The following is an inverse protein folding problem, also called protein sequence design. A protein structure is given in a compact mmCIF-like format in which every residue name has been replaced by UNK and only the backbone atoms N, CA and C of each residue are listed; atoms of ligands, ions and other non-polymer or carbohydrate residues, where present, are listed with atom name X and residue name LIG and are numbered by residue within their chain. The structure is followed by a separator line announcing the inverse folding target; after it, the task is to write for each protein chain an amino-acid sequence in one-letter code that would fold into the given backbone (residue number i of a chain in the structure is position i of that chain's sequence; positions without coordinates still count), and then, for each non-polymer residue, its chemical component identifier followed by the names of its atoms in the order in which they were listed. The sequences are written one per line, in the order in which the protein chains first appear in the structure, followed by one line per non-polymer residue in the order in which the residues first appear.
data_IF_232596357714
#
_entry.id   IF_232596357714
#
_cell.length_a   1.000
_cell.length_b   1.000
_cell.length_c   1.000
_cell.angle_alpha   90.00
_cell.angle_beta   90.00
_cell.angle_gamma   90.00
#
_symmetry.space_group_name_H-M   'P 1'
#
loop_
_entity.id
_entity.type
_entity.pdbx_description
1 polymer ?
#
# COMPACT_ATOMS: atom_id res chain seq x y z
N UNK A 1 9.32 12.82 10.69
CA UNK A 1 10.95 13.31 9.71
C UNK A 1 11.18 14.53 9.67
N UNK A 2 10.47 15.59 9.48
CA UNK A 2 10.81 16.68 9.54
C UNK A 2 11.24 17.27 10.98
N UNK A 3 10.18 16.86 11.94
CA UNK A 3 10.67 17.36 13.34
C UNK A 3 11.82 16.31 13.57
N UNK A 4 11.97 15.26 13.21
CA UNK A 4 13.50 14.52 13.90
C UNK A 4 14.36 15.30 13.17
N UNK A 5 14.45 15.52 12.24
CA UNK A 5 15.65 16.08 11.30
C UNK A 5 15.67 17.74 10.72
N UNK A 6 14.63 18.38 12.64
CA UNK A 6 15.43 19.55 13.19
C UNK A 6 14.98 20.67 11.64
N UNK A 7 14.04 20.55 11.13
CA UNK A 7 12.69 21.54 9.91
C UNK A 7 11.82 21.54 10.24
N UNK A 8 11.38 21.05 11.18
CA UNK A 8 9.96 21.58 12.22
C UNK A 8 10.05 21.64 13.41
N UNK A 9 9.82 22.47 14.47
CA UNK A 9 10.15 22.34 15.87
C UNK A 9 8.60 21.41 16.32
N UNK A 10 7.63 21.10 16.07
CA UNK A 10 6.56 20.31 16.34
C UNK A 10 6.47 19.01 15.03
N UNK A 11 5.54 18.32 15.79
CA UNK A 11 4.87 17.16 14.50
C UNK A 11 3.85 17.79 13.77
N UNK A 12 2.84 19.05 14.40
CA UNK A 12 2.03 19.52 13.63
C UNK A 12 2.61 20.22 12.43
N UNK A 13 3.54 20.86 12.78
CA UNK A 13 4.49 22.39 12.06
C UNK A 13 5.17 21.05 10.92
N UNK A 14 5.55 19.88 11.25
CA UNK A 14 6.21 18.79 10.21
C UNK A 14 4.81 18.79 9.33
N UNK A 15 3.82 18.43 9.82
CA UNK A 15 2.72 18.05 8.88
C UNK A 15 2.42 19.08 7.62
N UNK A 16 2.21 20.41 7.89
CA UNK A 16 2.07 21.31 7.22
C UNK A 16 3.34 21.62 6.46
N UNK A 17 4.04 21.44 7.08
CA UNK A 17 5.26 21.64 5.90
C UNK A 17 5.24 20.47 4.49
N UNK A 18 4.72 18.85 4.85
CA UNK A 18 4.82 18.35 4.40
C UNK A 18 3.36 18.13 3.25
N UNK A 19 2.29 18.98 3.62
CA UNK A 19 1.15 19.36 3.07
C UNK A 19 1.51 20.81 1.88
N UNK A 20 2.48 21.49 2.64
CA UNK A 20 2.55 22.28 1.74
C UNK A 20 3.77 22.05 0.47
N UNK A 21 4.39 21.20 0.78
CA UNK A 21 5.96 20.70 -0.24
C UNK A 21 4.87 19.69 -0.83
N UNK A 22 4.11 19.22 -0.76
CA UNK A 22 2.80 18.20 -1.96
C UNK A 22 2.22 19.24 -2.37
N UNK A 23 1.54 20.45 -2.23
CA UNK A 23 0.51 21.26 -2.87
C UNK A 23 1.14 21.85 -3.59
N UNK A 24 2.30 22.69 -3.34
CA UNK A 24 2.97 23.03 -4.36
C UNK A 24 4.21 22.49 -5.19
N UNK A 25 4.17 21.15 -5.63
CA UNK A 25 4.97 20.61 -6.10
C UNK A 25 6.55 20.03 -6.19
N UNK A 26 7.10 20.71 -5.02
CA UNK A 26 8.36 20.91 -4.64
C UNK A 26 8.68 19.07 -4.16
N UNK A 27 7.88 18.64 -3.81
CA UNK A 27 7.87 17.22 -3.27
C UNK A 27 7.82 16.44 -4.83
N UNK A 28 7.27 16.60 -5.91
CA UNK A 28 7.39 16.15 -7.01
C UNK A 28 8.45 16.13 -7.67
N UNK A 29 9.00 17.47 -7.88
CA UNK A 29 10.54 18.05 -8.13
C UNK A 29 11.19 16.85 -7.58
N UNK A 30 11.11 16.88 -6.34
CA UNK A 30 12.33 15.99 -5.56
C UNK A 30 12.65 14.65 -6.24
N UNK A 31 11.12 14.05 -6.22
CA UNK A 31 11.01 13.04 -6.54
C UNK A 31 11.66 12.50 -7.90
N UNK A 32 11.07 13.23 -8.84
CA UNK A 32 11.78 13.58 -10.88
C UNK A 32 13.06 13.45 -10.16
N UNK A 33 14.00 14.14 -9.71
CA UNK A 33 15.33 14.14 -9.31
C UNK A 33 15.60 12.66 -8.66
N UNK A 34 15.40 12.27 -7.93
CA UNK A 34 15.15 11.23 -7.05
C UNK A 34 15.79 9.79 -8.54
N UNK A 35 14.66 9.47 -8.85
CA UNK A 35 14.52 8.78 -9.90
C UNK A 35 15.59 9.04 -10.97
N UNK A 36 15.54 10.18 -11.73
CA UNK A 36 16.69 10.78 -12.77
C UNK A 36 18.42 9.91 -11.83
N UNK A 37 18.59 10.62 -10.39
CA UNK A 37 20.09 9.77 -9.91
C UNK A 37 19.92 8.55 -9.95
N UNK A 38 18.80 7.88 -9.96
CA UNK A 38 19.32 6.11 -9.41
C UNK A 38 18.96 5.87 -10.96
N UNK A 39 19.30 6.49 -12.23
CA UNK A 39 19.80 5.96 -13.84
C UNK A 39 18.19 5.51 -14.40
N UNK A 40 16.61 5.94 -13.33
CA UNK A 40 15.35 5.98 -13.51
C UNK A 40 15.00 7.01 -14.92
N UNK A 41 13.91 6.50 -15.34
CA UNK A 41 13.15 7.34 -16.61
C UNK A 41 12.29 8.61 -15.58
N UNK A 42 12.66 9.89 -15.64
CA UNK A 42 11.97 10.44 -14.90
C UNK A 42 10.37 10.97 -15.33
N UNK A 43 10.13 10.60 -16.99
CA UNK A 43 9.20 10.97 -17.52
C UNK A 43 7.93 9.87 -16.90
N UNK A 44 8.74 9.05 -16.33
CA UNK A 44 7.02 8.54 -15.49
C UNK A 44 6.41 9.24 -14.33
N UNK A 45 7.23 10.19 -13.91
CA UNK A 45 6.08 11.05 -12.76
C UNK A 45 5.13 11.90 -13.70
N UNK A 46 4.96 11.98 -14.78
CA UNK A 46 4.40 12.72 -16.34
C UNK A 46 3.32 11.68 -16.63
N UNK A 47 3.37 10.75 -16.73
CA UNK A 47 3.16 9.61 -17.71
C UNK A 47 3.45 8.52 -17.05
N UNK A 48 2.42 7.79 -15.21
CA UNK A 48 2.60 6.60 -14.87
C UNK A 48 2.12 5.44 -15.79
N UNK A 49 2.04 5.49 -17.28
CA UNK A 49 1.41 4.32 -18.04
C UNK A 49 2.57 3.55 -18.52
N UNK A 50 3.74 4.68 -18.92
CA UNK A 50 4.95 4.00 -19.17
C UNK A 50 5.53 3.11 -17.81
N UNK A 51 5.19 2.71 -16.95
CA UNK A 51 5.41 2.07 -15.99
C UNK A 51 4.78 0.61 -16.35
N UNK A 52 5.38 -0.38 -16.23
CA UNK A 52 5.01 -1.67 -16.55
C UNK A 52 3.63 -1.90 -16.16
N UNK A 53 2.52 -2.68 -17.41
CA UNK A 53 1.11 -2.78 -16.66
C UNK A 53 0.67 -3.93 -16.67
N UNK A 54 -0.21 -4.44 -16.18
CA UNK A 54 -0.86 -5.91 -16.20
C UNK A 54 -1.50 -6.14 -17.50
N UNK A 55 -1.99 -7.23 -17.80
CA UNK A 55 -2.38 -7.93 -19.07
C UNK A 55 -4.03 -8.01 -18.55
N UNK A 56 -4.69 -8.24 -17.15
CA UNK A 56 -5.22 -8.10 -16.60
C UNK A 56 -5.75 -7.84 -15.13
N UNK A 57 -6.65 -7.64 -14.82
CA UNK A 57 -7.22 -6.99 -13.17
C UNK A 57 -8.61 -8.04 -13.01
N UNK A 58 -8.65 -8.01 -12.04
CA UNK A 58 -10.10 -9.02 -11.06
C UNK A 58 -10.39 -8.06 -10.26
N UNK A 59 -11.59 -7.98 -9.18
CA UNK A 59 -12.07 -7.56 -8.28
C UNK A 59 -12.32 -8.39 -7.20
N UNK A 60 -11.63 -7.84 -6.07
CA UNK A 60 -11.81 -9.94 -4.70
C UNK A 60 -13.00 -8.79 -4.01
N UNK A 61 -14.23 -9.70 -3.96
CA UNK A 61 -15.60 -8.83 -3.69
C UNK A 61 -16.06 -8.90 -1.91
N UNK A 62 -16.41 -7.89 -0.87
CA UNK A 62 -16.64 -8.61 0.06
C UNK A 62 -18.22 -10.23 0.16
N UNK A 63 -17.93 -10.94 0.93
CA UNK A 63 -18.52 -12.23 1.03
C UNK A 63 -19.87 -12.08 1.66
N UNK A 64 -20.00 -10.56 2.64
CA UNK A 64 -21.23 -10.69 3.25
C UNK A 64 -20.94 -8.89 3.77
N UNK A 65 -21.99 -8.48 4.19
CA UNK A 65 -22.41 -6.91 5.03
C UNK A 65 -21.65 -6.95 6.46
N UNK A 66 -20.94 -6.22 6.60
CA UNK A 66 -19.95 -5.37 7.58
C UNK A 66 -19.22 -4.35 7.50
N UNK A 67 -17.95 -5.07 8.66
CA UNK A 67 -16.74 -3.92 8.91
C UNK A 67 -15.43 -4.69 8.47
N UNK A 68 -14.72 -4.14 7.82
CA UNK A 68 -13.65 -4.70 7.65
C UNK A 68 -12.45 -4.54 8.96
N UNK A 69 -12.49 -5.64 9.95
CA UNK A 69 -11.76 -5.56 11.07
C UNK A 69 -10.51 -5.95 11.33
N UNK A 70 -10.23 -6.77 10.28
CA UNK A 70 -8.56 -6.81 10.01
C UNK A 70 -8.05 -7.08 8.42
N UNK A 71 -6.75 -7.04 8.30
CA UNK A 71 -6.48 -7.50 7.00
C UNK A 71 -5.30 -7.94 7.25
N UNK A 72 -4.87 -9.21 7.04
CA UNK A 72 -3.53 -10.13 7.23
C UNK A 72 -2.43 -10.05 6.05
N UNK A 73 -1.61 -8.58 6.51
CA UNK A 73 -0.47 -7.93 5.30
C UNK A 73 0.50 -9.00 5.18
N UNK A 74 0.77 -10.14 6.11
CA UNK A 74 1.51 -11.29 5.77
C UNK A 74 1.12 -12.27 4.54
N UNK A 75 -0.26 -12.37 4.64
CA UNK A 75 -1.12 -13.25 3.90
C UNK A 75 -1.02 -12.39 2.66
N UNK A 76 -1.70 -10.83 2.16
CA UNK A 76 -1.33 -9.91 1.44
C UNK A 76 -0.01 -10.31 0.64
N UNK A 77 1.27 -10.50 1.22
CA UNK A 77 2.58 -10.47 0.72
C UNK A 77 2.80 -11.76 0.36
N UNK A 78 2.24 -12.74 0.65
CA UNK A 78 2.30 -14.28 -0.17
C UNK A 78 1.93 -14.45 -0.96
N UNK A 79 0.56 -13.63 -1.05
CA UNK A 79 -0.33 -13.57 -2.62
C UNK A 79 0.13 -12.73 -3.54
N UNK A 80 1.04 -11.69 -3.28
CA UNK A 80 1.54 -10.55 -4.22
C UNK A 80 2.62 -12.03 -4.55
N UNK A 81 3.58 -12.63 -4.16
CA UNK A 81 4.71 -13.85 -4.08
C UNK A 81 4.00 -14.70 -4.98
N UNK A 82 2.98 -14.94 -4.97
CA UNK A 82 2.37 -16.33 -6.05
C UNK A 82 1.97 -15.33 -7.32
N UNK A 83 1.36 -13.89 -7.43
CA UNK A 83 1.16 -13.70 -8.55
C UNK A 83 2.63 -13.27 -9.12
N UNK A 84 3.83 -13.28 -8.85
CA UNK A 84 4.97 -12.94 -9.13
C UNK A 84 5.78 -11.79 -9.06
N UNK A 85 5.34 -11.00 -8.03
CA UNK A 85 5.25 -9.61 -7.93
C UNK A 85 6.47 -9.84 -6.55
N UNK A 86 7.00 -11.00 -6.54
CA UNK A 86 8.50 -11.26 -5.70
C UNK A 86 8.89 -12.99 -5.93
N UNK A 87 10.28 -13.14 -5.17
CA UNK A 87 11.10 -14.38 -5.41
C UNK A 87 9.78 -15.30 -4.40
N UNK A 88 10.16 -16.35 -5.11
CA UNK A 88 9.97 -17.45 -4.28
C UNK A 88 11.22 -18.28 -4.29
N UNK A 89 11.97 -18.57 -4.92
CA UNK A 89 13.46 -18.94 -5.42
C UNK A 89 14.76 -18.08 -5.49
N UNK A 90 15.50 -18.54 -5.44
CA UNK A 90 16.74 -17.53 -5.81
C UNK A 90 16.87 -17.21 -7.56
N UNK A 91 16.95 -16.47 -8.37
CA UNK A 91 17.14 -16.54 -9.59
C UNK A 91 15.56 -16.36 -10.50
N UNK A 92 14.21 -15.59 -9.64
CA UNK A 92 12.98 -15.73 -10.27
C UNK A 92 12.99 -14.46 -10.29
N UNK A 93 12.61 -13.95 -11.49
CA UNK A 93 12.23 -12.88 -12.56
C UNK A 93 11.38 -12.08 -11.82
N UNK A 94 11.07 -11.26 -11.21
CA UNK A 94 9.99 -10.03 -10.61
C UNK A 94 8.85 -9.77 -11.68
N UNK A 95 7.85 -9.83 -11.46
CA UNK A 95 6.98 -9.68 -12.42
C UNK A 95 6.47 -7.86 -11.94
N UNK A 96 6.98 -6.85 -12.35
CA UNK A 96 6.62 -5.36 -11.86
C UNK A 96 5.22 -4.74 -12.29
N UNK A 97 4.54 -5.48 -12.89
CA UNK A 97 3.24 -5.12 -13.82
C UNK A 97 2.17 -6.06 -12.28
N UNK A 98 2.31 -6.72 -11.73
CA UNK A 98 1.20 -7.70 -10.58
C UNK A 98 1.10 -7.03 -9.51
N UNK A 99 0.36 -7.01 -8.77
CA UNK A 99 0.10 -6.44 -7.13
C UNK A 99 -2.34 -6.47 -7.11
N UNK A 100 -1.67 -5.55 -6.04
CA UNK A 100 -3.18 -5.29 -5.21
C UNK A 100 -3.41 -3.80 -5.35
N UNK A 101 -4.62 -3.35 -5.47
CA UNK A 101 -5.04 -1.81 -5.24
C UNK A 101 -6.22 -2.42 -4.06
N UNK A 102 -5.94 -1.42 -3.04
CA UNK A 102 -6.98 -1.60 -1.86
C UNK A 102 -7.78 -0.73 -2.15
N UNK A 103 -9.11 -1.32 -2.12
CA UNK A 103 -10.02 0.06 -2.11
C UNK A 103 -10.85 0.38 -0.86
N UNK A 104 -10.58 -1.01 0.36
CA UNK A 104 -10.84 -1.06 1.75
C UNK A 104 -10.66 -1.08 2.73
N UNK A 105 -9.99 -0.60 3.72
CA UNK A 105 -8.79 -0.68 4.94
C UNK A 105 -9.75 -1.24 5.95
N UNK A 106 -8.92 -1.28 6.96
CA UNK A 106 -9.49 -1.73 8.84
C UNK A 106 -10.38 -0.49 8.81
N UNK A 107 -11.76 -0.56 9.48
CA UNK A 107 -12.67 0.03 9.76
C UNK A 107 -13.36 0.78 8.88
N UNK A 108 -13.70 0.49 7.61
CA UNK A 108 -14.52 0.95 6.81
C UNK A 108 -15.70 -0.55 6.55
N UNK A 109 -16.83 0.14 6.41
CA UNK A 109 -18.33 -0.36 6.12
C UNK A 109 -17.97 -1.14 4.51
N UNK A 110 -18.41 -2.18 4.80
CA UNK A 110 -18.46 -3.36 3.32
C UNK A 110 -20.04 -3.92 3.20
N UNK A 111 -20.71 -3.66 2.39
CA UNK A 111 -21.81 -4.41 1.43
C UNK A 111 -21.21 -5.26 0.51
N UNK A 112 -22.36 -6.33 1.04
CA UNK A 112 -21.91 -7.80 -0.17
C UNK A 112 -21.86 -7.76 -1.08
N UNK A 113 -20.90 -8.24 -2.25
CA UNK A 113 -20.37 -8.01 -3.32
C UNK A 113 -19.57 -6.40 -3.54
N UNK A 114 -19.55 -5.73 -2.38
CA UNK A 114 -18.62 -4.38 -2.94
C UNK A 114 -17.31 -4.83 -2.91
N UNK A 115 -16.28 -4.06 -3.73
CA UNK A 115 -14.62 -4.27 -3.89
C UNK A 115 -14.42 -3.87 -2.68
N UNK A 116 -13.71 -5.20 -2.37
CA UNK A 116 -12.70 -5.07 -1.08
C UNK A 116 -11.00 -4.66 -1.86
N UNK A 117 -10.45 -4.85 -2.99
CA UNK A 117 -9.58 -4.93 -3.70
C UNK A 117 -9.69 -5.16 -4.60
N UNK A 118 -8.50 -4.86 -6.12
CA UNK A 118 -8.62 -4.82 -7.64
C UNK A 118 -6.98 -5.73 -7.17
N UNK A 119 -7.19 -7.04 -7.88
CA UNK A 119 -5.95 -7.78 -8.29
C UNK A 119 -5.55 -7.73 -9.75
N UNK A 120 -4.07 -7.13 -9.73
CA UNK A 120 -3.63 -6.92 -11.57
C UNK A 120 -2.70 -8.43 -11.73
N UNK A 121 -2.44 -8.67 -13.05
CA UNK A 121 -2.26 -10.18 -12.72
C UNK A 121 -1.56 -10.44 -14.46
N UNK A 122 -0.85 -11.14 -14.47
CA UNK A 122 -1.24 -11.58 -15.87
C UNK A 122 -0.69 -13.06 -16.44
N UNK A 123 -1.04 -13.79 -15.37
CA UNK A 123 -1.19 -15.68 -15.04
C UNK A 123 -2.30 -16.00 -14.53
N UNK A 124 -3.28 -16.72 -14.96
CA UNK A 124 -4.34 -17.23 -14.41
C UNK A 124 -3.84 -18.26 -13.34
N UNK A 125 -3.00 -19.22 -13.88
CA UNK A 125 -2.82 -20.02 -12.88
C UNK A 125 -2.22 -19.42 -11.50
N UNK A 126 -1.40 -18.69 -11.76
CA UNK A 126 -0.93 -17.66 -10.28
C UNK A 126 -2.23 -16.61 -9.92
N UNK A 127 -3.44 -16.13 -10.74
CA UNK A 127 -3.89 -15.51 -9.53
C UNK A 127 -4.91 -16.70 -9.09
N UNK A 128 -4.99 -17.75 -9.43
CA UNK A 128 -5.64 -18.97 -8.66
C UNK A 128 -5.45 -19.16 -7.33
N UNK A 129 -3.96 -19.11 -7.69
CA UNK A 129 -2.94 -19.36 -6.17
C UNK A 129 -3.78 -18.32 -5.39
N UNK A 130 -3.05 -16.70 -5.80
CA UNK A 130 -3.40 -15.75 -4.89
C UNK A 130 -4.98 -15.21 -4.51
N UNK A 131 -5.71 -15.91 -5.41
CA UNK A 131 -6.94 -15.36 -5.03
C UNK A 131 -7.75 -15.75 -3.88
N UNK A 132 -7.35 -16.87 -3.51
CA UNK A 132 -7.95 -17.91 -2.11
C UNK A 132 -7.00 -17.31 -0.97
N UNK A 133 -5.68 -16.79 -1.18
CA UNK A 133 -4.99 -16.15 0.15
C UNK A 133 -5.58 -15.04 0.20
N UNK A 134 -5.95 -14.00 -0.83
CA UNK A 134 -6.34 -12.80 -0.76
C UNK A 134 -7.90 -12.57 -0.01
N UNK A 135 -8.74 -13.81 -0.22
CA UNK A 135 -9.98 -14.03 0.05
C UNK A 135 -10.02 -14.35 1.52
N UNK A 136 -8.86 -14.75 2.03
CA UNK A 136 -8.87 -15.80 3.35
C UNK A 136 -7.81 -14.31 3.98
N UNK A 137 -7.60 -13.23 3.58
CA UNK A 137 -6.63 -12.34 3.99
C UNK A 137 -7.85 -11.19 5.29
N UNK A 138 -8.90 -10.75 4.72
CA UNK A 138 -9.74 -9.97 4.96
C UNK A 138 -11.14 -10.76 5.81
N UNK A 139 -11.03 -9.94 6.84
CA UNK A 139 -12.00 -10.06 8.49
C UNK A 139 -12.68 -9.55 8.19
N UNK A 140 -14.15 -9.56 8.01
CA UNK A 140 -15.69 -8.82 7.66
C UNK A 140 -16.42 -9.54 9.31
N UNK A 141 -16.92 -8.59 9.98
CA UNK A 141 -17.86 -8.70 10.70
C UNK A 141 -18.71 -8.02 10.72
N UNK A 142 -20.04 -8.29 11.38
CA UNK A 142 -21.23 -6.96 11.44
C UNK A 142 -20.94 -6.24 12.54
N UNK A 143 -19.82 -5.55 13.78
CA UNK A 143 -19.64 -4.87 14.67
C UNK A 143 -18.13 -3.99 13.93
N UNK A 144 -18.35 -2.72 13.89
CA UNK A 144 -16.84 -1.95 13.70
C UNK A 144 -16.28 -2.35 14.56
N UNK A 145 -14.46 -2.55 14.33
CA UNK A 145 -13.79 -2.45 15.50
C UNK A 145 -13.79 -1.43 16.31
N UNK A 146 -13.71 -1.93 17.75
CA UNK A 146 -13.75 -1.48 18.95
C UNK A 146 -12.64 -0.30 18.65
N UNK A 147 -11.73 -0.36 18.38
CA UNK A 147 -10.59 0.50 18.62
C UNK A 147 -9.74 1.02 17.37
N UNK A 148 -9.90 2.15 16.88
CA UNK A 148 -8.97 2.89 15.53
C UNK A 148 -7.71 2.90 16.31
N UNK A 149 -7.07 2.05 15.66
CA UNK A 149 -5.34 1.97 15.72
C UNK A 149 -4.47 2.77 15.38
N UNK A 150 -3.96 4.12 15.97
CA UNK A 150 -3.20 5.16 15.49
C UNK A 150 -2.15 4.55 14.61
N UNK A 151 -1.91 5.10 13.63
CA UNK A 151 -0.55 5.21 12.41
C UNK A 151 0.87 5.37 13.59
N UNK A 152 0.48 6.40 14.65
CA UNK A 152 1.57 6.90 15.08
C UNK A 152 1.43 6.15 17.09
N UNK A 153 2.09 5.06 17.41
CA UNK A 153 1.83 4.67 18.32
C UNK A 153 2.33 5.16 19.15
N UNK A 154 3.52 6.06 19.45
CA UNK A 154 4.27 6.57 20.23
C UNK A 154 5.61 7.49 19.79
N UNK A 155 5.90 7.88 20.61
CA UNK A 155 7.28 9.22 20.20
C UNK A 155 8.10 9.11 21.33
N UNK A 156 9.25 7.99 21.37
CA UNK A 156 10.47 7.90 21.82
C UNK A 156 11.40 9.39 21.62
N UNK A 157 11.70 10.07 22.79
CA UNK A 157 12.98 11.35 22.60
C UNK A 157 13.36 10.84 23.26
N UNK A 158 14.63 11.17 23.54
CA UNK A 158 15.96 11.28 24.33
C UNK A 158 15.44 11.15 25.54
N UNK A 159 15.25 9.89 26.57
CA UNK A 159 16.02 9.64 27.97
C UNK A 159 16.75 10.09 27.83
N UNK A 160 17.18 11.06 28.67
CA UNK A 160 18.63 11.44 29.73
C UNK A 160 18.45 9.95 30.72
N UNK A 161 19.44 9.27 30.75
CA UNK A 161 19.78 8.49 31.15
C UNK A 161 20.49 9.18 32.38
N UNK A 162 19.57 9.20 33.43
CA UNK A 162 20.22 9.38 34.61
C UNK A 162 20.87 8.42 35.46
#
# INVERSE_FOLDING_TARGET
MFCLGGRAPTVQCGKQLAEDLLGSGAALDKFRQMIELQDGDPSIVDDPKRLPQSHSAVDIKASQDGFVVSIDCRHMGIACLALGGGREHMGDSIDHAVGFVLHKKVGDAVAAGEVLCTVHYNSESRLHRARKIVEESYRILPDAPSKHRPLVRGVIRDVQLR
#
